data_IF_786923200980
#
_entry.id   IF_786923200980
#
_cell.length_a   1.000
_cell.length_b   1.000
_cell.length_c   1.000
_cell.angle_alpha   90.00
_cell.angle_beta   90.00
_cell.angle_gamma   90.00
#
_symmetry.space_group_name_H-M   'P 1'
#
loop_
_entity.id
_entity.type
_entity.pdbx_description
1 polymer ?
#
# COMPACT_ATOMS: atom_id res chain seq x y z
N UNK A 1 -9.61 -29.44 -3.99
CA UNK A 1 -8.99 -28.30 -3.69
C UNK A 1 -9.84 -27.16 -2.67
N UNK A 2 -9.96 -27.16 -1.76
CA UNK A 2 -10.58 -25.95 -0.62
C UNK A 2 -10.24 -24.39 -1.57
N UNK A 3 -11.06 -23.66 -1.28
CA UNK A 3 -10.95 -22.33 -1.64
C UNK A 3 -10.62 -21.48 -0.16
N UNK A 4 -9.42 -20.56 -0.45
CA UNK A 4 -9.34 -19.54 0.61
C UNK A 4 -10.14 -18.40 0.54
N UNK A 5 -10.60 -18.07 1.87
CA UNK A 5 -11.78 -17.39 2.33
C UNK A 5 -11.25 -16.50 2.79
N UNK A 6 -10.83 -14.68 2.78
CA UNK A 6 -10.80 -14.44 3.69
C UNK A 6 -11.57 -13.39 4.58
N UNK A 7 -12.30 -13.67 5.78
CA UNK A 7 -13.27 -13.03 6.57
C UNK A 7 -13.08 -11.32 6.50
N UNK A 8 -11.91 -10.73 7.07
CA UNK A 8 -11.91 -9.60 6.90
C UNK A 8 -12.13 -8.93 5.30
N UNK A 9 -12.08 -9.59 4.50
CA UNK A 9 -11.68 -8.94 2.68
C UNK A 9 -12.60 -7.53 2.16
N UNK A 10 -13.84 -7.59 2.96
CA UNK A 10 -14.46 -6.38 2.63
C UNK A 10 -14.12 -5.06 3.38
N UNK A 11 -13.13 -5.35 4.61
CA UNK A 11 -12.42 -4.21 5.56
C UNK A 11 -11.03 -3.74 4.59
N UNK A 12 -10.65 -5.13 4.62
CA UNK A 12 -9.27 -4.92 3.92
C UNK A 12 -9.62 -3.58 2.57
N UNK A 13 -10.51 -4.23 1.47
CA UNK A 13 -11.01 -3.57 0.50
C UNK A 13 -11.48 -1.61 0.93
N UNK A 14 -11.85 -1.76 2.01
CA UNK A 14 -12.38 -0.91 2.32
C UNK A 14 -11.29 0.18 2.83
N UNK A 15 -10.24 -0.22 3.57
CA UNK A 15 -9.35 0.46 4.18
C UNK A 15 -7.94 0.87 2.86
N UNK A 16 -8.25 -0.04 2.02
CA UNK A 16 -7.77 0.35 1.06
C UNK A 16 -8.06 1.74 0.09
N UNK A 17 -9.47 1.53 -0.05
CA UNK A 17 -10.13 2.82 -0.83
C UNK A 17 -9.98 4.00 0.08
N UNK A 18 -10.05 3.71 1.48
CA UNK A 18 -9.50 5.01 2.64
C UNK A 18 -8.31 5.71 2.17
N UNK A 19 -7.12 4.46 1.89
CA UNK A 19 -5.66 4.88 1.43
C UNK A 19 -5.77 6.12 0.52
N UNK A 20 -5.96 5.42 -0.58
CA UNK A 20 -6.19 5.94 -1.91
C UNK A 20 -6.99 7.64 -1.88
N UNK A 21 -8.07 7.43 -1.12
CA UNK A 21 -9.16 9.09 -0.65
C UNK A 21 -7.64 9.59 -0.48
N UNK A 22 -6.81 9.14 0.96
CA UNK A 22 -6.03 10.05 1.91
C UNK A 22 -4.97 10.60 0.83
N UNK A 23 -4.61 9.34 -0.16
CA UNK A 23 -3.71 10.12 -1.25
C UNK A 23 -3.95 11.19 -1.79
N UNK A 24 -4.95 11.04 -2.52
CA UNK A 24 -5.55 12.66 -3.24
C UNK A 24 -5.46 13.67 -2.61
N UNK A 25 -6.21 13.17 -1.48
CA UNK A 25 -6.07 14.10 -0.47
C UNK A 25 -5.25 15.25 -0.21
N UNK A 26 -3.96 14.29 0.01
CA UNK A 26 -2.46 14.32 0.49
C UNK A 26 -2.19 15.42 -0.65
N UNK A 27 -1.74 14.50 -1.87
CA UNK A 27 -1.82 15.61 -3.33
C UNK A 27 -2.44 17.39 -3.49
N UNK A 28 -4.01 17.15 -3.77
CA UNK A 28 -4.53 17.89 -3.39
C UNK A 28 -4.18 19.08 -2.64
N UNK A 29 -3.44 18.97 -1.13
CA UNK A 29 -2.79 20.06 -0.77
C UNK A 29 -1.86 20.61 -0.61
N UNK A 30 -0.74 19.83 -1.63
CA UNK A 30 0.56 19.73 -1.72
C UNK A 30 0.39 20.79 -2.83
N UNK A 31 -0.60 20.45 -4.00
CA UNK A 31 -1.02 21.56 -5.06
C UNK A 31 -1.35 22.95 -4.76
N UNK A 32 -2.17 23.01 -3.67
CA UNK A 32 -2.53 23.64 -3.02
C UNK A 32 -1.36 25.12 -2.21
N UNK A 33 -0.58 24.02 -1.43
CA UNK A 33 0.55 24.88 -1.16
C UNK A 33 1.16 25.52 -2.00
N UNK A 34 1.66 25.17 -3.03
CA UNK A 34 2.84 25.22 -4.10
C UNK A 34 2.07 26.46 -5.02
N UNK A 35 0.47 26.99 -4.80
CA UNK A 35 -0.23 27.71 -5.56
C UNK A 35 0.05 29.00 -4.83
N UNK A 36 -0.36 28.54 -3.65
CA UNK A 36 0.14 29.82 -2.19
C UNK A 36 1.94 29.94 -2.29
N UNK A 37 2.61 29.05 -2.38
CA UNK A 37 3.84 29.92 -2.22
C UNK A 37 4.00 30.51 -3.96
N UNK A 38 3.73 29.81 -4.77
CA UNK A 38 3.85 30.79 -5.79
C UNK A 38 3.38 32.34 -5.65
N UNK A 39 1.97 32.52 -5.41
CA UNK A 39 1.58 34.04 -5.14
C UNK A 39 2.21 34.69 -4.05
N UNK A 40 3.01 34.12 -2.94
CA UNK A 40 4.01 34.79 -2.60
C UNK A 40 5.18 34.88 -2.62
N UNK A 41 5.94 34.50 -3.38
CA UNK A 41 6.82 34.56 -4.58
C UNK A 41 6.32 35.60 -5.57
N UNK A 42 5.18 35.81 -6.41
CA UNK A 42 4.50 37.06 -7.06
C UNK A 42 5.16 38.37 -6.20
N UNK A 43 4.23 38.20 -5.16
CA UNK A 43 4.68 39.40 -3.90
C UNK A 43 5.95 39.91 -3.80
N UNK A 44 6.69 39.12 -3.13
CA UNK A 44 7.96 39.56 -3.14
C UNK A 44 8.70 39.85 -4.63
N UNK A 45 8.92 39.31 -5.74
CA UNK A 45 9.15 40.00 -7.19
C UNK A 45 8.85 41.14 -7.17
N UNK A 46 7.57 41.68 -7.21
CA UNK A 46 6.84 42.58 -7.43
C UNK A 46 7.20 43.88 -6.02
N UNK A 47 7.98 43.21 -4.74
CA UNK A 47 8.73 44.24 -3.68
C UNK A 47 9.86 44.93 -4.58
N UNK A 48 10.50 43.58 -5.36
CA UNK A 48 12.19 44.22 -5.50
C UNK A 48 11.75 44.56 -6.64
N UNK A 49 11.30 44.52 -7.43
CA UNK A 49 11.10 45.15 -8.91
C UNK A 49 10.60 46.75 -8.61
N UNK A 50 9.73 47.25 -7.04
CA UNK A 50 9.58 48.47 -6.49
C UNK A 50 10.36 49.02 -5.95
N UNK A 51 11.63 48.55 -5.39
CA UNK A 51 12.71 48.97 -4.77
C UNK A 51 13.91 49.02 -5.81
N UNK A 52 14.01 48.52 -6.64
CA UNK A 52 15.14 48.75 -7.58
C UNK A 52 14.44 49.98 -8.53
N UNK A 53 13.40 50.05 -8.72
CA UNK A 53 12.70 50.95 -9.88
C UNK A 53 13.15 52.67 -9.11
N UNK A 54 13.07 52.52 -7.33
CA UNK A 54 13.00 53.58 -6.33
C UNK A 54 14.42 53.92 -6.45
N UNK A 55 15.01 53.11 -6.75
CA UNK A 55 16.52 53.44 -6.74
C UNK A 55 17.28 53.63 -7.43
N UNK A 56 17.10 53.56 -8.53
CA UNK A 56 16.86 54.48 -10.42
C UNK A 56 16.83 55.50 -9.80
N UNK A 57 15.33 56.06 -9.59
CA UNK A 57 14.63 57.36 -9.94
C UNK A 57 15.41 58.17 -9.34
N UNK A 58 16.25 57.72 -7.62
CA UNK A 58 16.74 58.59 -6.73
C UNK A 58 18.23 58.66 -7.28
N UNK A 59 18.88 57.73 -8.23
CA UNK A 59 20.10 58.04 -8.65
C UNK A 59 20.02 59.24 -9.93
N UNK A 60 18.98 58.98 -10.90
CA UNK A 60 18.93 59.97 -11.74
C UNK A 60 18.92 61.30 -11.90
N UNK A 61 18.15 62.04 -10.57
CA UNK A 61 18.51 63.24 -9.86
C UNK A 61 17.57 64.02 -10.56
N UNK A 62 16.26 63.34 -11.13
CA UNK A 62 14.90 63.99 -11.89
C UNK A 62 13.72 63.41 -10.47
N UNK A 63 13.62 64.24 -9.26
CA UNK A 63 12.82 64.31 -8.54
C UNK A 63 11.30 64.29 -9.13
N UNK A 64 10.91 63.13 -9.47
CA UNK A 64 9.29 63.30 -9.54
C UNK A 64 8.79 62.96 -8.12
N UNK A 65 8.63 63.70 -7.01
CA UNK A 65 8.23 63.12 -5.91
C UNK A 65 6.73 62.77 -5.87
N UNK A 66 6.02 63.01 -6.95
CA UNK A 66 4.57 62.16 -6.64
C UNK A 66 4.96 60.58 -7.33
N UNK A 67 6.02 60.22 -7.99
CA UNK A 67 6.38 58.95 -8.85
C UNK A 67 7.14 58.32 -7.40
N UNK A 68 7.93 58.76 -6.80
CA UNK A 68 8.49 58.59 -5.32
C UNK A 68 7.21 57.91 -4.55
N UNK A 69 6.19 59.20 -4.01
CA UNK A 69 5.49 58.48 -3.02
C UNK A 69 4.41 57.62 -3.44
N UNK A 70 4.38 57.31 -4.62
CA UNK A 70 3.69 56.49 -5.40
C UNK A 70 4.36 54.79 -4.81
N UNK A 71 5.04 55.03 -5.51
CA UNK A 71 6.06 53.88 -5.08
C UNK A 71 6.36 53.40 -3.47
N UNK A 72 6.56 54.24 -2.86
CA UNK A 72 6.76 53.95 -1.51
C UNK A 72 5.18 53.28 -1.08
N UNK A 73 4.26 53.52 -0.83
CA UNK A 73 2.70 53.76 -0.56
C UNK A 73 2.40 52.08 -1.27
N UNK A 74 2.95 51.87 -2.33
CA UNK A 74 2.70 50.37 -3.11
C UNK A 74 3.75 49.34 -2.37
N UNK A 75 5.13 50.03 -1.73
CA UNK A 75 5.55 48.92 -1.04
C UNK A 75 5.02 48.25 0.80
N UNK A 76 3.95 49.68 1.06
CA UNK A 76 3.51 49.47 2.48
C UNK A 76 2.73 48.61 1.97
N UNK A 77 2.06 48.67 1.16
CA UNK A 77 0.53 47.96 0.28
C UNK A 77 1.24 46.78 0.49
N UNK A 78 2.23 46.05 -0.43
CA UNK A 78 2.82 44.55 -0.74
C UNK A 78 3.48 44.27 0.59
N UNK A 79 3.86 45.30 1.47
CA UNK A 79 4.54 44.53 2.71
C UNK A 79 3.66 43.63 3.70
N UNK A 80 2.29 44.50 3.88
CA UNK A 80 0.78 43.86 4.04
C UNK A 80 0.43 42.48 3.68
N UNK A 81 0.47 42.60 2.02
CA UNK A 81 0.02 41.36 1.41
C UNK A 81 0.80 40.31 1.61
N UNK A 82 2.48 40.81 1.67
CA UNK A 82 3.46 39.73 2.03
C UNK A 82 3.07 38.84 2.93
N UNK A 83 2.81 39.98 4.18
CA UNK A 83 2.92 39.26 5.88
C UNK A 83 1.54 38.41 5.45
N UNK A 84 0.22 38.85 5.39
CA UNK A 84 -0.60 37.70 5.20
C UNK A 84 -0.70 36.98 4.50
N UNK A 85 0.19 36.76 3.11
CA UNK A 85 -0.06 35.89 2.26
C UNK A 85 1.26 34.57 3.03
N UNK A 86 2.61 34.84 4.02
CA UNK A 86 3.21 34.28 4.70
C UNK A 86 2.12 33.45 6.06
N UNK A 87 1.18 34.04 6.33
CA UNK A 87 0.08 33.14 6.83
C UNK A 87 -0.19 32.46 6.33
N UNK A 88 -0.95 32.22 5.35
CA UNK A 88 -1.97 31.66 4.06
C UNK A 88 -1.35 30.46 4.22
N UNK A 89 0.39 30.84 3.58
CA UNK A 89 1.81 29.82 3.33
C UNK A 89 1.50 28.74 4.72
N UNK A 90 1.83 29.40 5.73
CA UNK A 90 1.98 28.72 6.87
C UNK A 90 1.06 27.77 7.60
N UNK A 91 -0.09 28.05 7.62
CA UNK A 91 -1.76 27.71 6.92
C UNK A 91 -1.98 26.41 5.99
N UNK A 92 -1.44 26.16 4.80
CA UNK A 92 -1.27 25.38 3.79
C UNK A 92 -0.43 24.41 4.10
N UNK A 93 1.17 24.82 5.13
CA UNK A 93 2.19 23.81 5.20
C UNK A 93 1.18 22.83 6.49
N UNK A 94 0.60 23.44 7.19
CA UNK A 94 -0.05 23.03 8.38
C UNK A 94 -1.14 22.07 7.73
N UNK A 95 -1.55 22.15 6.96
CA UNK A 95 -3.12 21.40 6.54
C UNK A 95 -2.08 20.40 5.77
N UNK A 96 -1.36 20.26 4.50
CA UNK A 96 0.02 19.24 4.18
C UNK A 96 0.51 18.35 5.39
N UNK A 97 1.05 18.90 6.19
CA UNK A 97 1.40 17.99 7.12
C UNK A 97 0.04 16.86 7.67
N UNK A 98 -0.88 17.60 8.23
CA UNK A 98 -2.03 16.71 8.80
C UNK A 98 -2.31 15.56 7.79
N UNK A 99 -2.65 16.09 6.20
CA UNK A 99 -2.91 14.59 5.53
C UNK A 99 -1.86 14.27 5.35
N UNK A 100 -0.51 14.35 5.44
CA UNK A 100 0.40 13.43 5.19
C UNK A 100 0.54 12.33 6.26
N UNK A 101 -0.19 13.00 7.76
CA UNK A 101 -0.73 12.02 8.70
C UNK A 101 -1.23 11.29 8.69
N UNK A 102 -2.38 11.67 8.01
CA UNK A 102 -3.68 11.09 7.70
C UNK A 102 -3.50 9.96 6.52
N UNK A 103 -2.49 10.29 5.71
CA UNK A 103 -2.25 8.94 5.13
C UNK A 103 -1.26 7.72 5.35
N UNK A 104 -0.71 8.35 6.43
CA UNK A 104 0.54 7.33 6.71
C UNK A 104 -0.25 6.41 7.95
N UNK A 105 -1.06 7.10 8.48
CA UNK A 105 -2.12 5.99 9.67
C UNK A 105 -2.81 5.19 8.76
N UNK A 106 -4.11 5.21 7.72
CA UNK A 106 -4.45 4.50 6.33
C UNK A 106 -3.43 3.68 5.74
N UNK A 107 -2.75 4.05 5.07
CA UNK A 107 -1.16 3.16 4.87
C UNK A 107 -0.96 1.78 6.06
N UNK A 108 -0.53 2.31 7.07
CA UNK A 108 -0.33 1.51 8.11
C UNK A 108 -1.78 0.44 8.67
N UNK A 109 -2.77 0.72 8.32
CA UNK A 109 -4.49 0.61 9.21
C UNK A 109 -4.50 -0.81 7.83
N UNK A 110 -3.89 -0.13 6.85
CA UNK A 110 -4.29 -1.18 5.46
C UNK A 110 -3.02 -2.16 5.57
N UNK A 111 -2.10 -1.60 5.36
CA UNK A 111 -0.84 -3.14 5.41
C UNK A 111 -1.09 -3.76 6.49
N UNK A 112 -1.49 -3.51 7.73
CA UNK A 112 -1.50 -3.95 8.72
C UNK A 112 -2.60 -5.29 8.31
N UNK A 113 -3.68 -5.61 8.06
CA UNK A 113 -4.73 -6.17 7.36
C UNK A 113 -3.99 -7.00 6.29
N UNK A 114 -3.16 -6.84 5.38
CA UNK A 114 -2.68 -6.99 4.20
C UNK A 114 -1.98 -7.97 4.42
N UNK A 115 -0.77 -8.15 5.79
CA UNK A 115 0.08 -8.90 6.21
C UNK A 115 -0.83 -9.88 7.05
N UNK A 116 -1.92 -9.64 7.47
CA UNK A 116 -2.52 -10.49 8.07
C UNK A 116 -3.36 -11.65 7.01
N UNK A 117 -3.82 -11.05 6.62
CA UNK A 117 -4.41 -11.95 5.13
C UNK A 117 -3.49 -12.59 4.65
N UNK A 118 -2.39 -12.57 4.44
CA UNK A 118 -0.57 -13.17 3.75
C UNK A 118 -0.57 -14.18 5.02
N UNK A 119 -0.51 -13.90 6.06
CA UNK A 119 0.01 -14.98 7.15
C UNK A 119 -1.37 -16.33 7.05
N UNK A 120 -2.97 -16.15 6.95
CA UNK A 120 -3.52 -16.75 7.10
C UNK A 120 -3.78 -17.77 5.43
N UNK A 121 -3.25 -17.09 4.44
CA UNK A 121 -3.36 -17.52 3.40
C UNK A 121 -2.04 -19.01 3.54
N UNK A 122 -0.94 -17.86 3.89
CA UNK A 122 0.23 -19.48 3.82
C UNK A 122 -0.33 -20.62 4.91
N UNK A 123 -0.72 -20.34 6.08
CA UNK A 123 -1.20 -21.29 6.79
C UNK A 123 -2.57 -22.30 6.09
N UNK A 124 -3.07 -21.78 4.99
CA UNK A 124 -3.96 -22.38 4.36
C UNK A 124 -3.41 -23.08 3.50
N UNK A 125 -2.18 -22.48 2.91
CA UNK A 125 -1.74 -23.34 1.76
C UNK A 125 -0.94 -24.64 2.19
N UNK A 126 -0.15 -24.71 3.48
CA UNK A 126 0.02 -25.32 4.61
C UNK A 126 -0.81 -26.67 5.17
N UNK A 127 -1.73 -26.17 5.20
CA UNK A 127 -3.06 -27.02 5.20
C UNK A 127 -3.70 -27.75 4.39
N UNK A 128 -3.37 -27.24 3.17
CA UNK A 128 -3.89 -27.92 2.22
C UNK A 128 -3.21 -29.23 1.80
N UNK A 129 -1.65 -28.69 1.57
CA UNK A 129 -0.33 -29.43 1.25
C UNK A 129 -0.36 -30.80 2.33
N UNK A 130 -0.45 -30.63 3.46
CA UNK A 130 -0.68 -31.24 5.25
C UNK A 130 -1.53 -32.32 4.68
N UNK A 131 -2.70 -32.50 4.11
CA UNK A 131 -3.97 -33.07 3.83
C UNK A 131 -3.90 -33.42 2.56
N UNK A 132 -3.48 -33.26 1.51
CA UNK A 132 -2.75 -33.71 -0.03
C UNK A 132 -2.15 -34.87 0.32
N UNK A 133 -0.62 -34.48 1.08
CA UNK A 133 0.09 -35.41 1.63
C UNK A 133 -0.12 -37.02 2.21
N UNK A 134 -1.46 -36.24 3.18
CA UNK A 134 -2.29 -37.94 3.68
C UNK A 134 -2.87 -38.32 2.90
N UNK A 135 -3.76 -37.87 2.17
CA UNK A 135 -4.70 -38.21 0.85
C UNK A 135 -3.96 -39.68 0.50
N UNK A 136 -2.80 -39.23 -0.13
CA UNK A 136 -1.70 -39.49 -0.61
C UNK A 136 -1.23 -40.59 -0.07
N UNK A 137 -0.93 -40.38 1.15
CA UNK A 137 -0.40 -41.70 1.77
C UNK A 137 -1.43 -42.99 2.09
N UNK A 138 -2.74 -42.67 2.02
CA UNK A 138 -3.95 -43.22 2.84
C UNK A 138 -4.26 -44.08 1.42
N UNK A 139 -4.21 -43.46 0.05
CA UNK A 139 -4.19 -44.43 -1.38
C UNK A 139 -3.20 -45.41 -1.12
N UNK A 140 -2.01 -44.83 -1.00
CA UNK A 140 -0.44 -45.97 -0.96
C UNK A 140 -0.92 -47.17 -0.70
N UNK A 141 -1.53 -47.00 1.46
CA UNK A 141 -1.44 -48.06 2.03
C UNK A 141 -2.95 -48.77 1.40
N UNK A 142 -3.62 -47.99 0.97
CA UNK A 142 -5.02 -48.93 0.05
C UNK A 142 -4.59 -49.94 -1.03
N UNK A 143 -3.69 -49.49 -1.58
CA UNK A 143 -3.22 -50.05 -3.03
C UNK A 143 -2.29 -51.10 -2.62
N UNK A 144 -1.65 -50.59 -1.46
CA UNK A 144 -0.75 -52.22 -1.10
C UNK A 144 -0.83 -53.14 -0.24
N UNK A 145 -2.43 -53.05 0.29
CA UNK A 145 -2.97 -53.90 1.53
C UNK A 145 -4.07 -54.44 0.33
N UNK A 146 -4.12 -53.97 -1.09
CA UNK A 146 -5.12 -54.56 -2.01
C UNK A 146 -4.20 -55.81 -3.01
N UNK A 147 -3.07 -55.41 -3.27
CA UNK A 147 -1.82 -55.97 -3.65
C UNK A 147 -1.56 -57.23 -2.72
N UNK A 148 -1.28 -57.36 -1.84
CA UNK A 148 -1.02 -57.92 -0.41
C UNK A 148 -2.23 -59.25 -0.55
N UNK A 149 -3.69 -58.58 -0.49
CA UNK A 149 -4.78 -59.73 -0.66
C UNK A 149 -4.80 -60.29 -1.85
N UNK A 150 -4.16 -59.74 -2.89
CA UNK A 150 -4.04 -60.57 -4.00
C UNK A 150 -3.23 -61.59 -4.30
N UNK A 151 -1.64 -61.50 -3.74
CA UNK A 151 -0.96 -61.98 -3.46
C UNK A 151 -1.54 -63.17 -2.80
N UNK A 152 -2.33 -63.31 -1.21
CA UNK A 152 -2.30 -64.38 -0.58
C UNK A 152 -3.63 -65.36 -1.03
N UNK A 153 -4.35 -64.31 -1.81
CA UNK A 153 -5.43 -64.94 -2.52
C UNK A 153 -4.94 -66.12 -3.68
N UNK A 154 -3.53 -66.03 -4.19
CA UNK A 154 -2.84 -66.49 -5.34
C UNK A 154 -2.35 -67.66 -4.91
N UNK A 155 -1.13 -67.47 -3.40
CA UNK A 155 -0.91 -68.38 -2.48
C UNK A 155 -1.60 -69.23 -1.78
N UNK A 156 -2.47 -69.30 -1.54
CA UNK A 156 -3.71 -69.99 -1.22
C UNK A 156 -4.31 -71.19 -2.08
N UNK A 157 -4.08 -70.88 -3.34
CA UNK A 157 -4.65 -71.77 -4.47
C UNK A 157 -4.08 -72.80 -4.70
N UNK A 158 -2.72 -73.44 -3.98
CA UNK A 158 -1.77 -74.50 -4.43
C UNK A 158 -0.99 -74.85 -3.27
N UNK A 159 -2.48 -75.98 -2.90
CA UNK A 159 -1.56 -77.21 -2.07
C UNK A 159 -1.83 -77.89 -2.72
N UNK A 160 -0.51 -78.74 -2.57
CA UNK A 160 -0.63 -80.29 -3.76
C UNK A 160 -1.18 -81.21 -2.81
N UNK A 161 -2.58 -81.80 -3.67
CA UNK A 161 -2.57 -82.86 -2.78
C UNK A 161 -1.91 -84.13 -2.83
N UNK A 162 -1.29 -84.29 -1.68
CA UNK A 162 -0.79 -85.37 -0.88
C UNK A 162 -1.61 -86.91 -1.53
N UNK A 163 -1.18 -87.00 -2.07
CA UNK A 163 -2.01 -88.97 -2.37
C UNK A 163 -0.73 -89.96 -1.79
N UNK A 164 -1.14 -90.37 -0.65
CA UNK A 164 -0.59 -91.40 0.16
C UNK A 164 -0.52 -92.56 -1.05
N UNK A 165 -0.07 -92.83 -1.74
CA UNK A 165 -0.29 -94.52 -2.22
C UNK A 165 0.32 -95.10 -1.36
N UNK A 166 -0.28 -96.21 -0.82
CA UNK A 166 -0.08 -96.83 -0.08
C UNK A 166 0.57 -98.70 -0.53
N UNK A 167 1.86 -98.93 -0.75
CA UNK A 167 2.13 -100.12 -1.43
C UNK A 167 1.39 -101.68 -1.61
N UNK A 168 2.48 -102.15 -1.73
CA UNK A 168 2.25 -103.97 -2.14
C UNK A 168 1.98 -104.54 -3.40
N UNK A 169 2.92 -104.36 -4.11
CA UNK A 169 3.56 -106.12 -4.20
C UNK A 169 2.53 -107.24 -4.42
N UNK A 170 2.23 -107.89 -5.76
CA UNK A 170 2.84 -109.13 -6.02
C UNK A 170 2.33 -108.85 -7.46
#
# INVERSE_FOLDING_TARGET
MARFVFRLQTVLEHRKRLEDLAKVAFGESQGGLFREQATLRGFQEDEERTVDHLEVIQHEGILDMENLQLGLRFLDVIKVQIDRQTQVVARAEARVEQRRQELVAAMQAWKALDRLREKQLADFKRLEQVREMKEIDEMAVMRHGLEARQLAAQSGSSMPSLTVSVGGMQ
#
